data_IF_936754536935
#
_entry.id   IF_936754536935
#
_cell.length_a   1.000
_cell.length_b   1.000
_cell.length_c   1.000
_cell.angle_alpha   90.00
_cell.angle_beta   90.00
_cell.angle_gamma   90.00
#
_symmetry.space_group_name_H-M   'P 1'
#
loop_
_entity.id
_entity.type
_entity.pdbx_description
1 polymer ?
#
# COMPACT_ATOMS: atom_id res chain seq x y z
N UNK A 1 10.17 -5.59 15.45
CA UNK A 1 9.41 -6.48 15.03
C UNK A 1 8.86 -6.60 13.83
N UNK A 2 9.57 -7.87 13.17
CA UNK A 2 10.12 -8.29 11.88
C UNK A 2 8.46 -9.02 10.81
N UNK A 3 7.98 -7.70 10.93
CA UNK A 3 6.33 -7.73 9.94
C UNK A 3 6.95 -7.77 9.30
N UNK A 4 6.26 -9.09 7.76
CA UNK A 4 6.64 -9.16 6.79
C UNK A 4 4.55 -8.95 5.69
N UNK A 5 4.53 -8.40 4.88
CA UNK A 5 3.59 -8.52 3.93
C UNK A 5 4.03 -9.54 3.24
N UNK A 6 2.94 -10.84 2.89
CA UNK A 6 2.93 -11.71 2.04
C UNK A 6 1.84 -11.17 0.74
N UNK A 7 2.51 -10.86 -0.31
CA UNK A 7 1.41 -11.15 -1.22
C UNK A 7 1.32 -11.87 -2.01
N UNK A 8 0.24 -12.60 -2.91
CA UNK A 8 0.08 -13.97 -3.14
C UNK A 8 -1.22 -13.71 -4.63
N UNK A 9 -0.79 -13.65 -5.73
CA UNK A 9 -1.32 -14.15 -6.74
C UNK A 9 -0.74 -15.19 -7.88
N UNK A 10 -1.72 -15.73 -8.38
CA UNK A 10 -1.39 -17.09 -9.30
C UNK A 10 0.28 -16.25 -10.38
N UNK A 11 0.20 -15.18 -10.42
CA UNK A 11 1.07 -14.67 -11.38
C UNK A 11 0.74 -13.18 -11.05
N UNK A 12 2.12 -12.78 -11.15
CA UNK A 12 2.97 -11.23 -10.55
C UNK A 12 2.39 -10.34 -11.50
N UNK A 13 0.96 -10.19 -11.88
CA UNK A 13 0.49 -9.35 -12.22
C UNK A 13 0.66 -7.54 -12.21
N UNK A 14 -0.23 -6.88 -13.25
CA UNK A 14 -0.30 -5.40 -13.01
C UNK A 14 -1.08 -5.37 -11.79
N UNK A 15 -2.25 -5.17 -11.07
CA UNK A 15 -2.49 -5.28 -10.21
C UNK A 15 -1.62 -5.28 -8.98
N UNK A 16 -0.78 -6.43 -8.60
CA UNK A 16 -0.23 -6.66 -7.52
C UNK A 16 1.29 -5.67 -7.78
N UNK A 17 1.67 -5.97 -8.47
CA UNK A 17 2.80 -4.77 -8.57
C UNK A 17 2.39 -3.43 -8.32
N UNK A 18 1.32 -2.67 -9.27
CA UNK A 18 1.07 -1.19 -8.50
C UNK A 18 0.17 -1.55 -7.33
N UNK A 19 -0.46 -2.45 -6.58
CA UNK A 19 -0.61 -1.98 -5.14
C UNK A 19 0.42 -1.90 -4.41
N UNK A 20 1.86 -3.03 -4.51
CA UNK A 20 2.92 -2.49 -3.99
C UNK A 20 3.53 -1.19 -3.98
N UNK A 21 3.37 -0.73 -5.59
CA UNK A 21 3.96 0.81 -5.62
C UNK A 21 3.16 1.41 -5.16
N UNK A 22 1.66 1.79 -4.88
CA UNK A 22 0.87 2.33 -4.04
C UNK A 22 0.81 2.44 -2.58
N UNK A 23 1.06 1.25 -2.12
CA UNK A 23 1.56 0.97 -0.63
C UNK A 23 3.01 1.99 -0.33
N UNK A 24 3.75 1.39 -0.75
CA UNK A 24 5.16 2.42 -0.68
C UNK A 24 4.86 3.79 -1.09
N UNK A 25 4.15 4.44 -1.97
CA UNK A 25 4.07 5.72 -2.12
C UNK A 25 3.18 6.06 -1.23
N UNK A 26 1.95 5.61 -0.53
CA UNK A 26 0.74 5.84 0.12
C UNK A 26 1.87 5.98 1.84
N UNK A 27 2.40 4.95 1.97
CA UNK A 27 3.37 4.71 3.17
C UNK A 27 4.61 5.62 3.19
N UNK A 28 4.80 6.86 2.31
CA UNK A 28 5.87 7.61 2.20
C UNK A 28 7.19 6.93 1.83
N UNK A 29 7.66 6.01 1.60
CA UNK A 29 8.87 5.25 1.75
C UNK A 29 9.33 4.80 0.04
N UNK A 30 8.32 5.74 -0.60
CA UNK A 30 9.01 6.41 -1.93
C UNK A 30 8.33 7.58 -2.09
N UNK A 31 9.22 8.43 -2.77
CA UNK A 31 8.69 9.64 -2.95
C UNK A 31 7.34 10.11 -3.80
N UNK A 32 7.31 9.54 -4.67
CA UNK A 32 6.12 9.63 -6.25
C UNK A 32 6.19 8.99 -6.57
N UNK A 33 4.38 8.69 -7.15
CA UNK A 33 4.74 7.75 -8.01
C UNK A 33 5.39 7.05 -9.37
N UNK A 34 5.65 7.69 -10.27
CA UNK A 34 6.62 8.19 -11.43
C UNK A 34 7.95 6.69 -10.58
N UNK A 35 8.61 7.17 -9.60
CA UNK A 35 9.55 6.62 -8.74
C UNK A 35 9.23 4.90 -8.57
N UNK A 36 7.83 5.19 -7.92
CA UNK A 36 7.16 4.07 -7.37
C UNK A 36 7.12 2.93 -8.31
N UNK A 37 6.63 3.69 -9.76
CA UNK A 37 6.21 2.59 -10.88
C UNK A 37 7.94 2.00 -11.27
N UNK A 38 8.65 3.08 -11.59
CA UNK A 38 10.28 2.60 -11.88
C UNK A 38 10.97 1.26 -11.02
N UNK A 39 11.07 1.73 -9.50
CA UNK A 39 11.28 0.69 -8.62
C UNK A 39 10.90 -0.58 -8.65
N UNK A 40 9.69 -0.72 -8.95
CA UNK A 40 8.21 -2.12 -9.13
C UNK A 40 9.09 -2.78 -10.46
N UNK A 41 8.99 -2.12 -11.78
CA UNK A 41 9.67 -2.63 -13.22
C UNK A 41 10.75 -3.15 -12.73
N UNK A 42 11.82 -2.59 -12.19
CA UNK A 42 12.85 -3.45 -12.12
C UNK A 42 12.97 -4.07 -11.02
N UNK A 43 12.37 -4.32 -9.94
CA UNK A 43 12.16 -5.38 -9.23
C UNK A 43 11.75 -6.65 -10.03
N UNK A 44 10.68 -6.55 -10.41
CA UNK A 44 9.94 -7.27 -11.56
C UNK A 44 10.60 -7.76 -12.94
N UNK A 45 11.52 -6.78 -13.35
CA UNK A 45 11.92 -7.43 -14.50
C UNK A 45 10.81 -7.17 -16.00
N UNK A 46 9.79 -6.19 -15.22
CA UNK A 46 8.85 -6.28 -16.51
C UNK A 46 8.01 -4.81 -16.19
N UNK A 47 7.58 -3.97 -17.74
CA UNK A 47 6.58 -3.10 -17.79
C UNK A 47 5.67 -3.17 -16.79
N UNK A 48 5.06 -2.33 -15.89
CA UNK A 48 3.46 -2.14 -15.67
C UNK A 48 2.73 -1.54 -16.34
N UNK A 49 2.17 -2.40 -16.97
CA UNK A 49 1.23 -1.85 -17.71
C UNK A 49 -0.30 -0.73 -17.11
N UNK A 50 -1.30 -0.44 -17.60
CA UNK A 50 -2.52 0.17 -17.33
C UNK A 50 -2.98 -0.13 -16.34
N UNK A 51 -3.47 -0.90 -15.53
CA UNK A 51 -3.97 -1.29 -14.37
C UNK A 51 -3.31 -0.90 -12.98
N UNK A 52 -2.13 -1.09 -13.47
CA UNK A 52 -0.67 -1.44 -11.93
C UNK A 52 -1.06 0.49 -12.14
N UNK A 53 -0.68 0.89 -13.41
CA UNK A 53 -0.20 2.69 -12.87
C UNK A 53 -1.50 3.79 -12.33
N UNK A 54 -2.87 3.00 -12.99
CA UNK A 54 -4.32 3.39 -12.36
C UNK A 54 -4.21 3.26 -10.54
N UNK A 55 -4.01 2.05 -9.70
CA UNK A 55 -3.87 1.91 -8.89
C UNK A 55 -2.89 2.63 -8.32
N UNK A 56 -1.74 3.26 -8.81
CA UNK A 56 -0.58 3.79 -8.12
C UNK A 56 -0.93 5.41 -8.18
N UNK A 57 -2.17 5.84 -9.64
CA UNK A 57 -2.42 6.89 -9.34
C UNK A 57 -3.76 7.64 -8.05
N UNK A 58 -4.08 6.39 -7.97
CA UNK A 58 -5.52 6.51 -6.84
C UNK A 58 -5.03 6.50 -5.53
N UNK A 59 -3.28 5.84 -5.23
CA UNK A 59 -2.78 5.80 -3.56
C UNK A 59 -2.58 6.92 -3.52
N UNK A 60 -2.49 8.27 -4.48
CA UNK A 60 -2.25 9.92 -4.16
C UNK A 60 -3.28 10.27 -3.35
N UNK A 61 -4.68 9.87 -3.38
CA UNK A 61 -5.87 10.17 -3.35
C UNK A 61 -6.22 9.37 -1.81
N UNK A 62 -6.05 8.49 -1.54
CA UNK A 62 -6.11 7.00 -0.22
C UNK A 62 -5.50 8.22 1.11
N UNK A 63 -6.71 9.32 1.53
CA UNK A 63 -6.10 9.27 3.06
C UNK A 63 -5.21 8.45 4.14
N UNK A 64 -4.17 8.62 4.62
CA UNK A 64 -3.82 7.75 5.69
C UNK A 64 -4.98 7.77 6.74
N UNK A 65 -5.39 6.49 7.00
CA UNK A 65 -6.10 5.95 8.10
C UNK A 65 -5.37 5.77 9.08
N UNK A 66 -5.99 7.28 9.81
CA UNK A 66 -5.81 7.92 11.20
C UNK A 66 -6.06 7.30 12.31
N UNK A 67 -5.40 6.21 12.83
CA UNK A 67 -6.19 5.26 14.05
C UNK A 67 -6.33 6.19 15.09
N UNK A 68 -7.60 6.76 15.56
CA UNK A 68 -8.66 7.11 16.34
C UNK A 68 -9.66 6.04 16.37
N UNK A 69 -9.40 5.18 16.74
CA UNK A 69 -10.19 3.98 17.53
C UNK A 69 -10.42 4.44 19.20
N UNK A 70 -11.37 4.98 19.71
CA UNK A 70 -11.69 5.58 20.87
C UNK A 70 -11.53 3.97 21.97
N UNK A 71 -10.98 4.15 22.70
CA UNK A 71 -10.61 2.80 23.41
C UNK A 71 -11.95 2.40 24.47
N UNK A 72 -13.17 1.46 23.89
CA UNK A 72 -14.02 1.63 24.94
C UNK A 72 -13.82 1.85 26.26
N UNK A 73 -14.55 3.27 26.74
CA UNK A 73 -14.54 3.51 28.16
C UNK A 73 -14.64 2.31 29.16
N UNK A 74 -14.10 1.66 29.93
CA UNK A 74 -14.35 0.43 31.06
C UNK A 74 -15.45 1.13 31.93
N UNK A 75 -17.02 0.91 31.63
CA UNK A 75 -17.66 1.32 32.90
C UNK A 75 -16.99 0.35 34.03
N UNK A 76 -16.14 0.87 35.14
CA UNK A 76 -16.42 0.69 36.72
C UNK A 76 -17.25 0.87 36.90
N UNK A 77 -18.21 -0.31 37.54
CA UNK A 77 -19.31 -0.17 37.96
C UNK A 77 -18.08 -0.70 39.41
N UNK A 78 -18.22 0.66 40.28
CA UNK A 78 -17.59 0.50 41.64
C UNK A 78 -19.40 -0.55 42.37
N UNK A 79 -19.37 -0.85 43.25
CA UNK A 79 -20.29 -1.34 44.31
C UNK A 79 -21.13 -2.81 43.84
#
# INVERSE_FOLDING_TARGET
DGERLLVHQDELGDRVTGTIAGYLLWSDRIPNGPQAITVLEHMTGHPMGPSGRELVAFAVEVEPMTEERPRPRNRAHSS
#
